data_IF_185281537640
#
_entry.id   IF_185281537640
#
_cell.length_a   1.000
_cell.length_b   1.000
_cell.length_c   1.000
_cell.angle_alpha   90.00
_cell.angle_beta   90.00
_cell.angle_gamma   90.00
#
_symmetry.space_group_name_H-M   'P 1'
#
loop_
_entity.id
_entity.type
_entity.pdbx_description
1 polymer ?
#
# COMPACT_ATOMS: atom_id res chain seq x y z
N UNK A 1 2.61 -9.47 38.06
CA UNK A 1 2.98 -10.03 37.09
C UNK A 1 2.45 -9.96 35.38
N UNK A 2 2.79 -9.35 34.32
CA UNK A 2 2.57 -8.99 33.31
C UNK A 2 3.39 -9.67 32.32
N UNK A 3 2.04 -10.53 32.01
CA UNK A 3 2.93 -11.62 30.64
C UNK A 3 2.34 -10.96 29.61
N UNK A 4 3.60 -10.68 29.16
CA UNK A 4 3.97 -9.91 27.89
C UNK A 4 3.88 -11.33 27.11
N UNK A 5 2.51 -11.41 26.53
CA UNK A 5 2.44 -12.00 25.23
C UNK A 5 2.58 -11.94 23.82
N UNK A 6 4.13 -12.53 23.24
CA UNK A 6 4.70 -12.29 22.53
C UNK A 6 3.34 -12.85 21.17
N UNK A 7 2.69 -11.48 20.52
CA UNK A 7 1.59 -11.78 19.88
C UNK A 7 2.87 -12.38 18.05
N UNK A 8 2.08 -13.84 17.82
CA UNK A 8 2.54 -14.23 16.85
C UNK A 8 2.40 -13.71 15.39
N UNK A 9 3.00 -13.31 14.86
CA UNK A 9 2.83 -12.28 13.17
C UNK A 9 2.30 -13.61 12.50
N UNK A 10 0.71 -13.68 12.09
CA UNK A 10 0.19 -14.58 11.14
C UNK A 10 0.71 -14.27 9.65
N UNK A 11 0.89 -15.11 8.70
CA UNK A 11 1.17 -14.51 7.27
C UNK A 11 0.17 -15.35 6.63
N UNK A 12 -0.58 -15.06 5.30
CA UNK A 12 -0.74 -15.57 4.41
C UNK A 12 -0.39 -15.50 2.90
N UNK A 13 -0.26 -16.48 1.80
CA UNK A 13 -0.01 -15.97 0.86
C UNK A 13 -1.35 -16.59 -0.56
N UNK A 14 -1.32 -15.39 -1.42
CA UNK A 14 -2.36 -15.54 -2.29
C UNK A 14 -2.11 -15.64 -3.77
N UNK A 15 -1.83 -16.89 -4.67
CA UNK A 15 -1.63 -16.51 -6.35
C UNK A 15 -2.77 -16.16 -6.59
N UNK A 16 -2.25 -15.11 -7.83
CA UNK A 16 -3.53 -14.70 -8.40
C UNK A 16 -3.06 -14.63 -10.00
N UNK A 17 -3.24 -15.64 -10.74
CA UNK A 17 -2.76 -15.73 -12.29
C UNK A 17 -3.40 -14.32 -12.74
N UNK A 18 -2.76 -13.55 -13.66
CA UNK A 18 -3.22 -12.62 -13.59
C UNK A 18 -4.47 -12.67 -15.16
N UNK A 19 -5.53 -11.91 -14.42
CA UNK A 19 -7.24 -12.30 -14.99
C UNK A 19 -7.33 -11.14 -16.16
N UNK A 20 -6.45 -9.98 -16.37
CA UNK A 20 -6.15 -9.41 -17.70
C UNK A 20 -4.83 -8.73 -17.80
N UNK A 21 -4.62 -8.33 -18.74
CA UNK A 21 -3.07 -7.56 -18.93
C UNK A 21 -2.92 -6.74 -17.99
N UNK A 22 -2.01 -6.89 -17.20
CA UNK A 22 -0.87 -6.30 -15.92
C UNK A 22 -0.85 -4.42 -16.65
N UNK A 23 -1.56 -3.30 -16.54
CA UNK A 23 -1.52 -2.10 -17.16
C UNK A 23 -0.15 -1.07 -16.07
N UNK A 24 0.61 -0.78 -16.87
CA UNK A 24 1.48 0.65 -15.50
C UNK A 24 0.92 1.52 -16.07
N UNK A 25 1.19 2.47 -15.52
CA UNK A 25 1.01 4.11 -15.03
C UNK A 25 1.29 4.53 -16.16
N UNK A 26 2.34 4.05 -17.05
CA UNK A 26 2.71 4.48 -18.58
C UNK A 26 1.72 4.18 -19.53
N UNK A 27 0.89 2.73 -19.44
CA UNK A 27 0.28 2.86 -20.54
C UNK A 27 -0.70 3.62 -21.55
N UNK A 28 -1.34 4.55 -20.39
CA UNK A 28 -2.36 5.43 -20.69
C UNK A 28 -2.93 4.85 -21.44
N UNK A 29 -3.88 3.73 -20.56
CA UNK A 29 -5.60 3.51 -21.41
C UNK A 29 -6.67 4.24 -21.77
N UNK A 30 -7.50 4.33 -22.27
CA UNK A 30 -8.68 4.92 -22.02
C UNK A 30 -9.36 4.23 -21.08
N UNK A 31 -9.93 5.26 -20.48
CA UNK A 31 -10.75 5.05 -19.08
C UNK A 31 -11.80 3.73 -19.11
N UNK A 32 -12.26 3.55 -20.17
CA UNK A 32 -13.29 2.17 -19.72
C UNK A 32 -12.86 0.95 -19.56
N UNK A 33 -11.44 1.07 -20.83
CA UNK A 33 -10.78 -0.24 -20.73
C UNK A 33 -9.76 -0.61 -19.18
N UNK A 34 -9.03 0.72 -18.60
CA UNK A 34 -8.61 0.77 -17.72
C UNK A 34 -9.73 0.39 -16.50
N UNK A 35 -10.96 0.40 -16.09
CA UNK A 35 -12.04 0.21 -15.32
C UNK A 35 -12.38 -1.18 -15.64
N UNK A 36 -12.32 -1.85 -16.47
CA UNK A 36 -12.43 -3.06 -16.99
C UNK A 36 -11.51 -4.34 -16.36
N UNK A 37 -10.55 -3.27 -16.95
CA UNK A 37 -8.51 -4.34 -16.16
C UNK A 37 -9.18 -4.21 -14.21
N UNK A 38 -9.36 -3.01 -13.92
CA UNK A 38 -9.15 -2.94 -12.04
C UNK A 38 -10.06 -3.99 -11.62
N UNK A 39 -11.95 -3.62 -12.42
CA UNK A 39 -12.88 -4.95 -12.09
C UNK A 39 -12.17 -6.53 -12.35
N UNK A 40 -11.48 -6.53 -13.34
CA UNK A 40 -10.98 -8.35 -13.42
C UNK A 40 -10.26 -8.50 -12.33
N UNK A 41 -9.01 -7.43 -11.98
CA UNK A 41 -8.47 -7.94 -10.46
C UNK A 41 -9.01 -7.91 -9.33
N UNK A 42 -9.48 -7.18 -9.26
CA UNK A 42 -10.59 -7.30 -8.17
C UNK A 42 -11.40 -8.28 -7.72
N UNK A 43 -12.31 -8.90 -8.78
CA UNK A 43 -13.01 -10.00 -9.18
C UNK A 43 -12.40 -11.15 -8.58
N UNK A 44 -10.73 -11.56 -9.41
CA UNK A 44 -10.23 -12.31 -9.19
C UNK A 44 -9.85 -12.48 -7.81
N UNK A 45 -9.15 -11.40 -7.28
CA UNK A 45 -8.61 -11.09 -5.84
C UNK A 45 -9.52 -11.92 -4.41
N UNK A 46 -11.09 -11.39 -5.11
CA UNK A 46 -12.10 -11.59 -4.31
C UNK A 46 -12.70 -13.22 -4.15
N UNK A 47 -12.38 -13.82 -5.47
CA UNK A 47 -12.72 -15.04 -5.89
C UNK A 47 -11.66 -15.91 -4.99
N UNK A 48 -10.46 -15.54 -4.96
CA UNK A 48 -9.21 -16.44 -4.71
C UNK A 48 -9.51 -16.51 -3.24
N UNK A 49 -9.60 -15.01 -2.78
CA UNK A 49 -9.18 -14.77 -1.25
C UNK A 49 -10.45 -15.77 -0.36
N UNK A 50 -11.74 -15.78 -1.27
CA UNK A 50 -12.68 -16.52 -0.90
C UNK A 50 -12.37 -18.30 -0.75
N UNK A 51 -11.61 -18.82 -1.87
CA UNK A 51 -11.22 -20.04 -2.12
C UNK A 51 -10.23 -20.47 -0.86
N UNK A 52 -9.02 -19.49 -1.02
CA UNK A 52 -7.87 -19.67 -0.06
C UNK A 52 -8.49 -19.67 1.47
N UNK A 53 -9.72 -19.05 1.88
CA UNK A 53 -10.70 -18.44 3.39
C UNK A 53 -9.30 -18.57 4.31
N UNK A 54 -9.43 -17.28 3.19
CA UNK A 54 -8.82 -16.09 4.16
C UNK A 54 -9.13 -15.68 5.26
N UNK A 55 -8.64 -15.23 6.31
CA UNK A 55 -9.79 -14.36 7.66
C UNK A 55 -10.12 -13.63 7.13
N UNK A 56 -11.03 -13.02 8.06
CA UNK A 56 -12.06 -11.74 7.80
C UNK A 56 -11.76 -11.16 9.34
N UNK A 57 -11.85 -9.80 8.88
CA UNK A 57 -12.26 -8.83 10.62
C UNK A 57 -10.68 -8.77 11.02
N UNK A 58 -10.22 -8.70 10.28
CA UNK A 58 -8.48 -8.75 11.03
C UNK A 58 -8.61 -6.95 11.35
N UNK A 59 -7.95 -6.15 12.40
CA UNK A 59 -7.75 -4.81 12.63
C UNK A 59 -7.11 -4.29 11.97
N UNK A 60 -5.65 -4.78 11.80
CA UNK A 60 -4.39 -3.91 10.73
C UNK A 60 -3.89 -5.58 10.08
N UNK A 61 -3.45 -4.72 8.61
CA UNK A 61 -2.90 -5.85 7.91
C UNK A 61 -1.26 -4.98 7.20
N UNK A 62 -0.91 -5.34 6.71
CA UNK A 62 0.39 -5.42 5.44
C UNK A 62 -0.09 -6.19 4.62
N UNK A 63 0.06 -5.78 2.90
CA UNK A 63 0.16 -6.14 1.76
C UNK A 63 1.31 -5.84 0.88
N UNK A 64 1.97 -6.91 1.02
CA UNK A 64 2.90 -7.27 0.02
C UNK A 64 2.86 -7.48 -1.73
N UNK A 65 2.76 -7.30 -2.69
CA UNK A 65 2.50 -7.28 -3.94
C UNK A 65 3.60 -8.07 -4.60
N UNK A 66 4.32 -9.04 -5.05
CA UNK A 66 4.71 -9.00 -5.94
C UNK A 66 4.69 -10.09 -7.23
N UNK A 67 4.73 -8.70 -8.04
CA UNK A 67 4.57 -9.33 -9.29
C UNK A 67 5.46 -9.74 -10.62
N UNK A 68 4.97 -10.96 -11.29
CA UNK A 68 5.75 -11.83 -11.89
C UNK A 68 5.36 -11.77 -13.47
N UNK A 69 6.34 -11.13 -13.91
CA UNK A 69 6.17 -11.08 -15.49
C UNK A 69 6.30 -11.67 -16.76
N UNK A 70 5.85 -11.94 -17.56
CA UNK A 70 6.15 -12.92 -18.98
C UNK A 70 7.62 -13.04 -19.33
N UNK A 71 7.98 -11.54 -19.75
CA UNK A 71 9.02 -11.15 -20.25
C UNK A 71 10.11 -10.49 -19.15
N UNK A 72 11.25 -10.55 -18.76
CA UNK A 72 12.26 -10.33 -18.07
C UNK A 72 12.50 -8.82 -19.18
N UNK A 73 12.58 -7.45 -18.24
CA UNK A 73 12.62 -6.49 -18.55
C UNK A 73 12.72 -5.39 -17.69
N UNK A 74 13.33 -4.18 -16.95
CA UNK A 74 13.73 -3.30 -16.00
C UNK A 74 12.45 -3.08 -16.20
N UNK A 75 11.61 -2.11 -14.66
CA UNK A 75 10.28 -1.99 -14.56
C UNK A 75 10.44 -0.96 -13.24
N UNK A 76 10.03 0.20 -13.53
CA UNK A 76 9.45 0.89 -12.21
C UNK A 76 8.36 0.08 -11.39
N UNK A 77 8.86 -0.85 -10.16
CA UNK A 77 7.23 -1.19 -9.02
C UNK A 77 6.86 0.02 -8.88
N UNK A 78 6.56 1.23 -8.45
CA UNK A 78 5.73 1.84 -8.59
C UNK A 78 4.25 2.12 -9.43
N UNK A 79 4.95 1.92 -10.49
CA UNK A 79 4.19 2.05 -12.06
C UNK A 79 2.93 1.48 -11.98
N UNK A 80 2.94 0.08 -10.81
CA UNK A 80 1.75 -0.91 -11.40
C UNK A 80 0.58 -0.27 -10.35
N UNK A 81 0.87 0.55 -9.22
CA UNK A 81 -0.05 0.40 -8.02
C UNK A 81 -1.58 0.71 -8.50
N UNK A 82 -1.55 1.68 -9.49
CA UNK A 82 -3.30 2.26 -9.87
C UNK A 82 -4.22 0.97 -10.96
N UNK A 83 -3.24 0.29 -11.78
CA UNK A 83 -4.15 -0.50 -11.78
C UNK A 83 -4.12 -2.17 -11.56
N UNK A 84 -3.06 -2.33 -11.00
CA UNK A 84 -2.97 -3.92 -10.45
C UNK A 84 -2.95 -4.24 -8.97
N UNK A 85 -2.05 -2.81 -8.58
CA UNK A 85 -1.86 -3.41 -6.54
C UNK A 85 -3.26 -2.51 -6.00
N UNK A 86 -3.98 -1.80 -6.67
CA UNK A 86 -5.03 -0.97 -5.77
C UNK A 86 -6.04 -1.73 -6.34
N UNK A 87 -6.55 -2.63 -6.86
CA UNK A 87 -7.67 -3.40 -7.35
C UNK A 87 -7.44 -4.88 -6.48
N UNK A 88 -6.13 -4.95 -6.21
CA UNK A 88 -6.13 -6.28 -5.26
C UNK A 88 -6.28 -5.99 -4.01
N UNK A 89 -5.86 -4.98 -3.25
CA UNK A 89 -6.13 -4.18 -2.27
C UNK A 89 -7.51 -4.02 -1.88
N UNK A 90 -8.75 -3.47 -2.86
CA UNK A 90 -9.68 -3.11 -2.69
C UNK A 90 -10.60 -4.13 -2.93
N UNK A 91 -9.90 -6.04 -3.53
CA UNK A 91 -10.58 -6.59 -3.38
C UNK A 91 -10.72 -7.97 -2.33
N UNK A 92 -9.44 -7.39 -1.75
CA UNK A 92 -9.23 -7.93 -0.43
C UNK A 92 -10.13 -7.27 1.07
N UNK A 93 -9.99 -5.88 0.75
CA UNK A 93 -10.59 -4.99 1.58
C UNK A 93 -12.20 -5.25 1.79
N UNK A 94 -13.30 -4.20 2.20
CA UNK A 94 -14.69 -3.56 2.01
C UNK A 94 -15.07 -3.78 1.15
N UNK A 95 -16.54 -4.67 1.26
CA UNK A 95 -17.43 -4.04 -0.14
C UNK A 95 -17.56 -2.79 -0.38
N UNK A 96 -17.55 -1.91 -1.05
CA UNK A 96 -17.44 -0.46 -1.42
C UNK A 96 -18.67 -0.31 -2.72
N UNK A 97 -19.56 0.66 -1.34
CA UNK A 97 -20.64 0.94 -2.56
C UNK A 97 -20.40 2.46 -2.89
N UNK A 98 -20.73 2.87 -4.50
CA UNK A 98 -20.73 4.35 -5.15
C UNK A 98 -22.22 4.65 -5.81
N UNK A 99 -22.58 6.47 -5.59
CA UNK A 99 -23.48 6.72 -6.38
C UNK A 99 -23.06 7.19 -7.33
N UNK A 100 -23.61 6.66 -8.68
CA UNK A 100 -23.09 6.99 -10.18
C UNK A 100 -23.95 8.31 -10.01
N UNK A 101 -23.14 9.35 -11.30
CA UNK A 101 -23.42 10.95 -11.91
C UNK A 101 -24.88 10.23 -12.17
N UNK A 102 -25.84 9.27 -12.75
CA UNK A 102 -27.24 8.81 -12.90
C UNK A 102 -27.71 8.41 -11.82
N UNK A 103 -27.71 8.53 -10.73
CA UNK A 103 -28.33 8.29 -9.59
C UNK A 103 -27.82 6.48 -9.13
N UNK A 104 -27.35 5.86 -10.13
CA UNK A 104 -27.76 4.09 -10.16
C UNK A 104 -26.86 4.21 -8.78
N UNK A 105 -27.16 2.83 -8.08
CA UNK A 105 -26.07 2.82 -6.66
C UNK A 105 -24.79 1.25 -7.58
N UNK A 106 -23.36 1.81 -7.72
CA UNK A 106 -22.89 0.70 -7.93
C UNK A 106 -21.91 -0.45 -6.54
N UNK A 107 -21.95 -1.16 -6.68
CA UNK A 107 -21.45 -1.84 -5.69
C UNK A 107 -19.86 -2.61 -6.12
N UNK A 108 -19.02 -2.36 -5.36
CA UNK A 108 -17.64 -3.50 -6.01
C UNK A 108 -17.46 -4.06 -4.53
N UNK A 109 -17.44 -5.56 -5.19
CA UNK A 109 -16.92 -7.08 -4.68
C UNK A 109 -15.11 -6.35 -3.50
N UNK A 110 -15.81 -6.84 -2.15
CA UNK A 110 -14.60 -6.57 -1.03
C UNK A 110 -15.03 -7.98 -0.41
N UNK A 111 -13.57 -8.47 0.21
CA UNK A 111 -14.10 -9.88 0.78
C UNK A 111 -13.85 -9.71 2.41
N UNK A 112 -13.63 -8.28 2.73
CA UNK A 112 -13.81 -8.17 3.88
C UNK A 112 -12.32 -8.91 5.09
N UNK A 113 -11.24 -9.02 4.70
CA UNK A 113 -10.50 -8.85 5.02
C UNK A 113 -10.10 -8.04 6.45
N UNK A 114 -10.21 -6.89 6.04
CA UNK A 114 -10.19 -5.64 7.29
C UNK A 114 -11.70 -4.55 6.98
N UNK A 115 -11.60 -3.89 7.92
CA UNK A 115 -12.88 -3.40 8.06
C UNK A 115 -13.28 -1.98 7.27
N UNK A 116 -11.78 -1.36 6.88
CA UNK A 116 -11.81 -0.39 6.07
C UNK A 116 -10.23 -0.07 5.17
N UNK A 117 -9.98 0.41 3.92
CA UNK A 117 -8.99 0.41 3.49
C UNK A 117 -7.91 1.81 3.69
N UNK A 118 -8.44 2.39 4.83
CA UNK A 118 -7.99 3.56 5.66
C UNK A 118 -6.48 2.98 6.04
N UNK A 119 -5.17 4.13 6.42
CA UNK A 119 -4.41 3.81 6.86
C UNK A 119 -3.77 3.22 7.98
N UNK A 120 -4.78 3.27 9.62
CA UNK A 120 -5.13 2.42 10.31
C UNK A 120 -5.21 1.15 10.49
N UNK A 121 -5.68 0.63 8.95
CA UNK A 121 -6.35 -0.63 9.03
C UNK A 121 -5.32 -1.65 7.59
N UNK A 122 -4.78 -0.64 6.44
CA UNK A 122 -3.82 -0.96 5.68
C UNK A 122 -3.30 -0.03 5.70
N UNK A 123 -1.51 -1.20 5.62
CA UNK A 123 -0.64 -1.16 5.27
C UNK A 123 -0.11 -1.10 4.01
N UNK A 124 0.64 -0.68 3.31
CA UNK A 124 0.66 -0.77 1.52
C UNK A 124 -0.38 -0.59 0.63
N UNK A 125 -0.72 -0.82 -0.38
CA UNK A 125 0.31 -2.30 -0.58
C UNK A 125 1.40 -1.69 -1.63
N UNK A 126 2.81 -2.77 -1.06
CA UNK A 126 4.02 -2.11 -1.15
C UNK A 126 3.96 -3.53 -2.98
N UNK A 127 4.62 -3.14 -4.01
CA UNK A 127 5.25 -3.63 -5.04
C UNK A 127 6.31 -4.06 -4.52
N UNK A 128 6.29 -5.53 -5.56
CA UNK A 128 7.86 -6.28 -5.42
C UNK A 128 8.19 -6.97 -6.57
N UNK A 129 9.13 -6.54 -7.40
CA UNK A 129 9.11 -7.00 -8.74
C UNK A 129 9.67 -8.93 -8.61
N UNK A 130 9.10 -9.80 -9.24
CA UNK A 130 9.45 -11.25 -8.88
C UNK A 130 10.57 -11.22 -10.08
N UNK A 131 10.86 -12.55 -10.31
CA UNK A 131 11.30 -13.16 -11.07
C UNK A 131 10.46 -13.43 -12.08
N UNK A 132 10.50 -13.57 -13.86
CA UNK A 132 10.24 -13.98 -14.92
C UNK A 132 9.24 -15.20 -14.81
N UNK A 133 8.17 -15.31 -15.26
CA UNK A 133 8.14 -16.72 -15.06
C UNK A 133 7.27 -17.20 -16.44
N UNK A 134 6.81 -18.74 -16.51
CA UNK A 134 6.23 -19.14 -18.13
C UNK A 134 5.30 -18.39 -18.73
N UNK A 135 5.38 -18.26 -19.90
CA UNK A 135 4.12 -17.47 -20.24
C UNK A 135 3.34 -18.52 -20.68
N UNK A 136 3.57 -19.86 -21.00
CA UNK A 136 2.73 -21.50 -21.06
C UNK A 136 1.64 -21.87 -20.15
N UNK A 137 2.10 -21.17 -18.66
CA UNK A 137 1.73 -21.28 -17.12
C UNK A 137 1.20 -19.87 -16.87
N UNK A 138 1.56 -19.29 -17.02
CA UNK A 138 0.84 -17.88 -17.08
C UNK A 138 0.88 -16.66 -18.08
N UNK A 139 -0.08 -16.83 -19.22
CA UNK A 139 0.16 -16.15 -19.97
C UNK A 139 -0.07 -14.85 -19.73
N UNK A 140 -0.30 -14.05 -18.90
CA UNK A 140 -0.56 -12.60 -18.57
C UNK A 140 0.45 -12.24 -17.48
N UNK A 141 1.19 -13.34 -16.63
CA UNK A 141 2.01 -12.86 -15.61
C UNK A 141 1.21 -13.82 -14.23
N UNK A 142 1.64 -13.38 -13.14
CA UNK A 142 1.15 -13.97 -11.71
C UNK A 142 1.53 -12.80 -10.74
N UNK A 143 0.34 -12.49 -10.00
CA UNK A 143 0.77 -11.50 -8.59
C UNK A 143 0.39 -12.14 -7.47
N UNK A 144 1.87 -12.63 -7.01
CA UNK A 144 1.57 -13.28 -5.15
C UNK A 144 1.48 -12.28 -4.08
N UNK A 145 0.70 -12.25 -3.25
CA UNK A 145 0.45 -11.20 -2.49
C UNK A 145 0.63 -12.03 -1.24
N UNK A 146 1.22 -11.59 0.05
CA UNK A 146 1.56 -11.56 1.00
C UNK A 146 1.25 -10.65 2.00
N UNK A 147 0.14 -11.46 2.57
CA UNK A 147 -0.75 -10.80 3.60
C UNK A 147 -0.28 -10.91 4.60
N UNK A 148 0.31 -10.21 5.88
CA UNK A 148 1.35 -10.02 7.14
C UNK A 148 -0.15 -9.62 7.85
N UNK A 149 0.00 -9.76 9.27
CA UNK A 149 -1.60 -9.83 10.07
C UNK A 149 -0.50 -8.91 11.51
N UNK A 150 -0.93 -7.67 11.36
CA UNK A 150 -0.18 -6.34 12.15
C UNK A 150 -1.48 -5.95 13.34
N UNK A 151 -2.39 -6.90 13.18
CA UNK A 151 -3.04 -6.75 14.98
C UNK A 151 -2.39 -6.56 15.94
N UNK A 152 -3.08 -5.33 16.35
CA UNK A 152 -2.26 -4.77 17.88
C UNK A 152 -0.64 -4.67 17.90
N UNK A 153 -0.29 -4.28 16.76
CA UNK A 153 1.04 -3.32 15.97
C UNK A 153 0.45 -2.05 16.00
N UNK A 154 1.29 -1.23 16.62
CA UNK A 154 1.02 0.38 16.86
C UNK A 154 1.13 0.55 15.43
N UNK A 155 -0.12 1.34 14.96
CA UNK A 155 0.20 2.13 13.79
C UNK A 155 1.62 3.00 13.41
N UNK A 156 2.30 2.52 12.77
CA UNK A 156 3.35 3.74 12.48
C UNK A 156 2.90 5.03 12.15
N UNK A 157 1.89 5.72 12.88
CA UNK A 157 1.74 7.57 12.84
C UNK A 157 3.16 7.74 13.60
N UNK A 158 3.68 8.59 13.22
CA UNK A 158 4.18 9.61 13.59
C UNK A 158 3.63 10.30 14.94
N UNK A 159 3.73 9.91 16.34
CA UNK A 159 3.08 10.09 17.27
C UNK A 159 3.91 11.91 17.54
N UNK A 160 3.19 12.60 16.45
CA UNK A 160 3.38 14.43 16.81
C UNK A 160 2.70 14.61 18.09
N UNK A 161 3.30 14.14 19.60
CA UNK A 161 3.29 14.73 20.48
C UNK A 161 3.68 16.54 20.55
N UNK A 162 2.07 16.46 20.87
CA UNK A 162 1.90 18.07 20.44
C UNK A 162 2.18 18.41 22.05
N UNK A 163 3.74 18.05 22.46
CA UNK A 163 4.16 18.78 23.40
C UNK A 163 4.28 20.61 23.42
N UNK A 164 3.37 21.09 23.81
CA UNK A 164 2.84 22.70 24.10
C UNK A 164 4.27 22.98 25.44
N UNK A 165 5.42 23.13 24.19
CA UNK A 165 6.26 23.92 25.06
C UNK A 165 7.53 24.42 24.10
N UNK A 166 7.88 26.19 24.18
CA UNK A 166 8.93 26.99 23.47
C UNK A 166 9.85 26.63 22.54
N UNK A 167 10.42 27.33 21.64
CA UNK A 167 10.90 28.08 20.26
C UNK A 167 12.18 26.89 20.78
N UNK A 168 12.53 26.45 19.35
CA UNK A 168 13.87 25.90 18.76
C UNK A 168 13.90 24.65 19.21
N UNK A 169 13.33 23.41 18.73
CA UNK A 169 13.22 21.90 18.94
C UNK A 169 13.78 21.53 17.40
N UNK A 170 15.01 21.00 17.60
CA UNK A 170 15.56 19.78 16.45
C UNK A 170 15.24 19.04 17.06
N UNK A 171 14.71 17.89 15.62
CA UNK A 171 13.94 16.49 15.63
C UNK A 171 15.31 15.64 14.98
N UNK A 172 15.20 14.54 16.27
CA UNK A 172 16.09 13.29 15.20
C UNK A 172 15.28 12.27 15.04
N UNK A 173 14.96 11.97 14.18
CA UNK A 173 14.05 10.86 13.94
C UNK A 173 14.97 9.68 13.67
N UNK A 174 14.81 8.42 14.11
CA UNK A 174 15.53 6.62 14.26
C UNK A 174 14.02 5.94 13.36
N UNK A 175 14.37 5.75 12.40
CA UNK A 175 14.11 5.11 11.52
C UNK A 175 14.37 3.52 11.27
N UNK A 176 13.54 2.43 11.71
CA UNK A 176 13.82 1.14 12.12
C UNK A 176 15.00 0.20 10.96
N UNK A 177 14.59 0.69 9.80
CA UNK A 177 15.24 0.27 8.22
C UNK A 177 16.49 1.15 8.87
N UNK A 178 17.41 1.28 9.11
CA UNK A 178 18.91 1.30 8.45
C UNK A 178 19.59 2.70 8.31
N UNK A 179 18.59 3.90 8.32
CA UNK A 179 19.11 5.02 8.03
C UNK A 179 18.16 5.90 8.97
N UNK A 180 19.33 6.66 9.29
CA UNK A 180 18.83 8.19 10.24
C UNK A 180 19.03 9.41 9.44
N UNK A 181 17.47 9.91 9.15
CA UNK A 181 17.34 11.03 8.56
C UNK A 181 17.14 12.28 9.93
N UNK A 182 18.21 12.76 9.77
CA UNK A 182 18.28 14.23 10.63
C UNK A 182 17.19 15.08 9.52
N UNK A 183 16.24 15.51 10.09
CA UNK A 183 15.59 17.00 9.54
C UNK A 183 15.53 18.21 10.40
N UNK A 184 15.96 19.15 10.39
CA UNK A 184 16.34 20.32 10.81
C UNK A 184 14.93 21.24 10.27
N UNK A 185 14.33 21.55 11.05
CA UNK A 185 13.40 22.43 10.97
C UNK A 185 13.48 23.77 11.40
N UNK A 186 14.23 24.78 10.68
CA UNK A 186 13.65 26.21 11.68
C UNK A 186 12.77 27.29 10.95
N UNK A 187 12.66 27.90 12.20
CA UNK A 187 11.35 28.72 11.51
C UNK A 187 12.08 29.68 11.34
N UNK A 188 11.54 30.50 10.01
CA UNK A 188 11.49 31.60 9.40
C UNK A 188 10.45 32.52 9.75
N UNK A 189 11.51 33.34 10.34
CA UNK A 189 11.00 34.66 10.97
C UNK A 189 10.16 35.79 9.90
N UNK A 190 8.97 35.81 9.73
CA UNK A 190 8.18 37.33 9.15
C UNK A 190 8.90 37.55 8.29
N UNK A 191 8.09 37.18 7.20
CA UNK A 191 7.85 38.05 6.06
C UNK A 191 6.89 38.13 5.37
N UNK A 192 5.40 38.78 5.62
CA UNK A 192 4.51 38.66 4.85
C UNK A 192 3.12 37.51 4.79
N UNK A 193 1.89 37.74 4.27
CA UNK A 193 0.55 37.08 4.54
C UNK A 193 0.37 35.66 3.56
N UNK A 194 1.47 35.24 2.41
CA UNK A 194 1.32 34.12 2.12
C UNK A 194 1.88 32.81 2.55
N UNK A 195 0.90 32.41 2.64
CA UNK A 195 1.11 31.01 3.57
C UNK A 195 1.84 30.17 2.39
N UNK A 196 2.95 29.82 2.17
CA UNK A 196 3.57 28.47 1.46
C UNK A 196 4.91 27.84 2.28
N UNK A 197 4.21 27.28 2.81
CA UNK A 197 5.71 25.89 3.29
C UNK A 197 6.16 25.53 2.38
N UNK A 198 7.60 26.27 2.40
CA UNK A 198 8.44 25.52 1.27
C UNK A 198 9.59 25.01 2.37
N UNK A 199 9.74 23.56 2.02
CA UNK A 199 10.23 22.67 2.41
C UNK A 199 12.04 22.93 1.79
N UNK A 200 12.76 23.67 1.99
CA UNK A 200 14.30 23.21 2.17
C UNK A 200 14.70 21.87 2.10
N UNK A 201 15.15 21.28 1.30
CA UNK A 201 15.68 19.58 1.65
C UNK A 201 17.13 19.76 1.77
N UNK A 202 17.82 20.05 2.39
CA UNK A 202 18.93 19.91 2.91
C UNK A 202 19.27 18.44 2.95
N UNK A 203 19.21 17.36 1.57
CA UNK A 203 20.32 16.32 2.18
C UNK A 203 22.01 16.34 1.78
N UNK A 204 22.08 16.35 3.41
CA UNK A 204 23.23 16.31 3.95
C UNK A 204 23.50 14.74 3.94
N UNK A 205 24.46 13.91 3.56
CA UNK A 205 24.88 12.68 3.82
C UNK A 205 26.02 12.66 4.47
N UNK A 206 26.07 13.01 6.20
CA UNK A 206 27.50 12.76 6.55
C UNK A 206 27.41 11.14 7.11
N UNK A 207 28.47 10.37 6.27
CA UNK A 207 28.80 9.19 7.18
C UNK A 207 29.62 9.60 8.15
N UNK A 208 29.45 8.80 9.46
CA UNK A 208 30.18 9.08 10.61
C UNK A 208 31.44 7.56 10.40
N UNK A 209 32.39 7.73 10.94
CA UNK A 209 33.40 6.52 11.01
C UNK A 209 33.01 5.75 12.30
#
# INVERSE_FOLDING_TARGET
>A
MTVMTKTETRTWTLRIPAPAKMLSANDRPHHQAASRIRKAWREATFTLARQAKLPTGLERVRIDVCLHHTVARNRDDANWHPYVLKPIADGLGPTKTSRQRNGEIRVDVGYGLIPDDNPAHLDGPFPVLGEKVSRKEYPLGLAVVTIVDLTGQPTGGFETERRLMSATTAWTFRCPARHQIVVTVRRLEDSGPYRNLFMEQHAGCEAQP
#
